data_IF_401311875420
#
_entry.id   IF_401311875420
#
_cell.length_a   1.000
_cell.length_b   1.000
_cell.length_c   1.000
_cell.angle_alpha   90.00
_cell.angle_beta   90.00
_cell.angle_gamma   90.00
#
_symmetry.space_group_name_H-M   'P 1'
#
loop_
_entity.id
_entity.type
_entity.pdbx_description
1 polymer ?
#
# COMPACT_ATOMS: atom_id res chain seq x y z
N UNK A 1 23.43 -4.99 7.68
CA UNK A 1 23.31 -6.24 7.28
C UNK A 1 24.32 -6.38 6.83
N UNK A 2 25.15 -7.94 6.88
CA UNK A 2 26.14 -8.68 6.21
C UNK A 2 26.17 -8.66 5.01
N UNK A 3 26.92 -8.58 3.99
CA UNK A 3 27.14 -8.37 2.70
C UNK A 3 26.60 -10.08 2.28
N UNK A 4 26.42 -10.91 2.84
CA UNK A 4 25.77 -12.53 2.33
C UNK A 4 24.41 -12.23 2.04
N UNK A 5 24.01 -11.83 3.00
CA UNK A 5 22.43 -11.13 3.19
C UNK A 5 21.98 -9.92 2.02
N UNK A 6 23.17 -9.08 1.94
CA UNK A 6 22.63 -7.96 0.51
C UNK A 6 22.01 -9.45 -0.64
N UNK A 7 24.15 -9.83 -1.01
CA UNK A 7 23.61 -10.88 -2.02
C UNK A 7 22.82 -12.03 -2.08
N UNK A 8 22.19 -12.01 -1.53
CA UNK A 8 20.70 -13.25 -0.95
C UNK A 8 19.79 -12.71 -1.56
N UNK A 9 19.56 -11.23 -1.08
CA UNK A 9 18.58 -10.24 -1.24
C UNK A 9 18.53 -9.68 -2.30
N UNK A 10 19.68 -9.32 -3.05
CA UNK A 10 19.64 -9.26 -4.69
C UNK A 10 18.96 -10.61 -5.84
N UNK A 11 19.11 -11.64 -4.88
CA UNK A 11 18.91 -12.95 -5.65
C UNK A 11 17.68 -12.77 -5.90
N UNK A 12 17.03 -12.36 -4.62
CA UNK A 12 15.46 -12.97 -4.22
C UNK A 12 14.69 -12.12 -4.98
N UNK A 13 14.85 -10.89 -5.40
CA UNK A 13 14.89 -9.15 -6.01
C UNK A 13 15.64 -9.54 -7.67
N UNK A 14 15.89 -10.85 -7.89
CA UNK A 14 16.40 -10.95 -9.46
C UNK A 14 17.29 -10.20 -9.91
N UNK A 15 17.68 -9.42 -9.09
CA UNK A 15 19.26 -8.19 -9.31
C UNK A 15 18.39 -6.82 -8.78
N UNK A 16 17.23 -6.36 -8.59
CA UNK A 16 16.85 -5.29 -8.36
C UNK A 16 17.35 -4.77 -7.61
N UNK A 17 18.41 -3.88 -6.96
CA UNK A 17 19.33 -3.07 -6.22
C UNK A 17 18.38 -2.12 -5.55
N UNK A 18 17.62 -1.52 -5.88
CA UNK A 18 16.68 -0.33 -5.35
C UNK A 18 15.54 -1.31 -4.87
N UNK A 19 14.86 -2.15 -5.14
CA UNK A 19 14.37 -3.04 -4.29
C UNK A 19 14.72 -3.24 -3.06
N UNK A 20 16.17 -4.04 -3.12
CA UNK A 20 16.79 -4.27 -1.70
C UNK A 20 17.16 -3.25 -1.04
N UNK A 21 17.57 -2.12 -1.23
CA UNK A 21 17.85 -0.99 -0.73
C UNK A 21 16.50 -0.26 0.36
N UNK A 22 15.29 -0.13 -0.94
CA UNK A 22 14.25 0.76 -0.21
C UNK A 22 13.47 -0.84 0.58
N UNK A 23 13.09 -1.62 0.07
CA UNK A 23 12.61 -2.97 1.21
C UNK A 23 12.97 -3.71 2.19
N UNK A 24 14.60 -3.58 2.49
CA UNK A 24 15.36 -4.06 3.62
C UNK A 24 16.21 -3.40 3.91
N UNK A 25 17.12 -2.44 2.84
CA UNK A 25 18.43 -2.04 3.60
C UNK A 25 18.10 -0.88 4.98
N UNK A 26 17.42 0.33 3.84
CA UNK A 26 17.02 1.60 4.15
C UNK A 26 15.81 1.47 5.49
N UNK A 27 15.36 0.62 5.50
CA UNK A 27 14.38 0.36 6.87
C UNK A 27 15.06 -0.57 8.02
N UNK A 28 16.09 -0.70 7.95
CA UNK A 28 17.13 -1.07 9.10
C UNK A 28 17.48 -0.12 10.43
N UNK A 29 17.06 0.00 11.48
CA UNK A 29 17.61 1.12 12.24
C UNK A 29 18.77 1.61 12.48
N UNK A 30 19.69 0.83 12.05
CA UNK A 30 21.45 1.86 11.75
C UNK A 30 21.99 0.60 10.83
N UNK A 31 22.57 1.82 10.32
CA UNK A 31 23.09 1.04 8.55
C UNK A 31 24.73 0.72 9.21
N UNK A 32 25.51 -0.22 8.61
CA UNK A 32 26.72 -0.86 8.75
C UNK A 32 27.32 -0.69 7.96
N UNK A 33 28.67 -1.12 7.63
CA UNK A 33 29.35 -0.85 6.60
C UNK A 33 29.26 -1.62 5.30
N UNK A 34 28.82 -2.49 5.31
CA UNK A 34 28.29 -3.46 4.17
C UNK A 34 26.96 -2.64 3.82
N UNK A 35 26.07 -2.50 4.05
CA UNK A 35 24.67 -1.73 3.64
C UNK A 35 25.27 -0.48 3.23
N UNK A 36 26.36 0.07 3.82
CA UNK A 36 26.74 1.83 3.39
C UNK A 36 27.44 1.50 2.00
N UNK A 37 28.52 0.20 1.75
CA UNK A 37 29.17 -0.13 0.63
C UNK A 37 28.28 -0.59 -0.76
N UNK A 38 26.66 -1.31 -0.31
CA UNK A 38 25.86 -1.65 -0.86
C UNK A 38 25.27 -0.25 -1.86
N UNK A 39 25.07 0.60 -1.10
CA UNK A 39 24.05 2.12 -0.98
C UNK A 39 24.98 3.06 -1.93
N UNK A 40 26.36 3.19 -2.10
CA UNK A 40 27.25 3.98 -2.46
C UNK A 40 27.53 2.62 -4.07
N UNK A 41 27.52 1.56 -3.85
CA UNK A 41 27.80 1.17 -5.53
C UNK A 41 26.43 1.17 -6.33
N UNK A 42 25.32 1.09 -5.68
CA UNK A 42 23.87 1.51 -6.30
C UNK A 42 23.31 2.96 -6.16
N UNK A 43 24.22 4.18 -6.00
CA UNK A 43 23.44 5.23 -5.38
C UNK A 43 22.77 5.75 -6.77
N UNK A 44 22.92 5.23 -7.90
CA UNK A 44 22.60 5.62 -9.16
C UNK A 44 20.80 5.13 -9.33
N UNK A 45 20.52 4.04 -8.87
CA UNK A 45 19.72 3.65 -8.93
C UNK A 45 18.31 3.85 -7.98
N UNK A 46 18.59 4.78 -6.86
CA UNK A 46 18.28 5.49 -6.14
C UNK A 46 17.56 6.15 -6.27
N UNK A 47 15.95 6.46 -6.06
CA UNK A 47 15.32 7.69 -5.85
C UNK A 47 16.02 9.05 -5.15
N UNK A 48 15.32 10.18 -4.88
CA UNK A 48 15.23 11.05 -4.13
C UNK A 48 15.15 10.56 -2.61
N UNK A 49 13.79 10.25 -2.22
CA UNK A 49 13.30 9.50 -1.01
C UNK A 49 14.31 8.70 -0.36
N UNK A 50 14.79 7.81 -1.24
CA UNK A 50 15.71 6.88 -0.30
C UNK A 50 17.04 7.58 -0.38
N UNK A 51 17.93 8.27 -1.17
CA UNK A 51 18.88 9.11 -0.69
C UNK A 51 19.05 9.87 0.39
N UNK A 52 17.28 10.69 0.48
CA UNK A 52 16.95 11.24 2.30
C UNK A 52 17.12 10.49 2.71
N UNK A 53 16.46 8.83 3.17
CA UNK A 53 16.53 8.03 3.97
C UNK A 53 17.51 7.81 4.62
N UNK A 54 18.36 7.37 3.42
CA UNK A 54 19.45 7.11 3.51
C UNK A 54 20.76 8.08 4.45
N UNK A 55 20.56 9.40 4.25
CA UNK A 55 21.07 10.48 4.84
C UNK A 55 20.86 10.48 6.23
N UNK A 56 19.71 10.29 6.60
CA UNK A 56 18.62 10.08 7.72
C UNK A 56 18.65 9.51 8.82
N UNK A 57 19.78 7.97 8.48
CA UNK A 57 19.91 7.34 9.19
C UNK A 57 21.97 6.84 8.94
N UNK A 58 22.55 8.41 8.35
CA UNK A 58 23.89 7.81 7.79
C UNK A 58 25.25 9.33 8.81
N UNK A 59 25.95 8.80 10.05
CA UNK A 59 26.26 9.87 10.52
C UNK A 59 27.31 10.56 9.35
N UNK A 60 27.93 11.99 9.60
CA UNK A 60 28.18 13.22 8.98
C UNK A 60 29.15 11.99 7.98
N UNK A 61 29.97 11.72 8.73
CA UNK A 61 31.59 10.69 8.09
C UNK A 61 31.24 9.46 7.14
N UNK A 62 29.88 9.40 6.86
CA UNK A 62 29.39 8.52 5.93
C UNK A 62 28.72 8.95 4.54
N UNK A 63 28.13 10.82 4.81
CA UNK A 63 27.58 10.84 3.88
C UNK A 63 27.89 11.64 2.49
N UNK A 64 29.50 11.48 2.25
CA UNK A 64 29.79 12.38 1.39
C UNK A 64 29.14 11.07 0.06
N UNK A 65 28.81 9.83 -0.07
CA UNK A 65 28.78 9.30 -1.37
C UNK A 65 27.65 10.21 -1.64
N UNK A 66 26.25 9.94 -0.50
CA UNK A 66 25.25 10.42 -0.48
C UNK A 66 25.08 11.84 -0.90
N UNK A 67 25.71 12.98 -0.65
CA UNK A 67 26.08 14.50 -1.31
C UNK A 67 26.74 14.21 -2.67
N UNK A 68 27.39 13.47 -3.12
CA UNK A 68 27.68 13.02 -5.22
C UNK A 68 26.43 12.91 -5.22
N UNK A 69 25.56 11.51 -5.02
CA UNK A 69 24.45 10.81 -6.09
C UNK A 69 23.67 11.99 -6.00
N UNK A 70 23.55 12.85 -4.94
CA UNK A 70 22.44 13.87 -4.66
C UNK A 70 22.76 15.30 -5.67
N UNK A 71 24.20 15.15 -5.67
CA UNK A 71 24.74 16.49 -6.47
C UNK A 71 24.43 16.00 -8.25
N UNK A 72 24.63 14.74 -8.24
CA UNK A 72 24.08 14.39 -9.63
C UNK A 72 22.96 14.42 -9.88
N UNK A 73 21.87 14.03 -9.10
CA UNK A 73 20.34 14.29 -9.12
C UNK A 73 20.28 15.90 -9.64
N UNK A 74 21.25 16.92 -8.89
CA UNK A 74 20.75 18.13 -9.27
C UNK A 74 21.34 18.46 -10.82
N UNK A 75 22.01 17.31 -11.16
CA UNK A 75 22.77 17.57 -12.38
C UNK A 75 21.80 17.22 -13.76
N UNK A 76 21.55 16.06 -13.13
CA UNK A 76 20.47 15.29 -14.28
C UNK A 76 19.10 15.72 -14.48
N UNK A 77 18.81 15.84 -13.45
CA UNK A 77 17.27 16.64 -13.21
C UNK A 77 16.70 17.93 -12.03
N UNK A 78 17.26 18.67 -12.43
CA UNK A 78 17.36 19.76 -11.51
C UNK A 78 15.93 20.38 -11.01
N UNK A 79 14.98 20.12 -11.92
CA UNK A 79 13.12 20.72 -11.23
C UNK A 79 12.86 19.23 -10.15
N UNK A 80 13.55 18.14 -10.41
CA UNK A 80 13.04 16.59 -9.28
C UNK A 80 13.66 17.00 -8.16
N UNK A 81 15.31 17.77 -8.13
CA UNK A 81 15.85 17.85 -6.98
C UNK A 81 15.58 18.99 -6.06
N UNK A 82 14.36 20.33 -6.66
CA UNK A 82 14.13 21.56 -6.29
C UNK A 82 12.66 21.04 -5.84
N UNK A 83 12.14 20.15 -6.32
CA UNK A 83 11.01 20.07 -5.92
C UNK A 83 11.28 18.72 -4.54
N UNK A 84 11.78 17.62 -4.55
CA UNK A 84 12.13 16.75 -4.27
C UNK A 84 12.64 16.57 -2.73
N UNK A 85 14.01 17.61 -3.34
CA UNK A 85 15.03 17.37 -1.90
C UNK A 85 15.19 18.49 -1.74
N UNK A 86 15.10 19.62 -2.27
CA UNK A 86 15.20 21.10 -1.60
C UNK A 86 13.75 21.60 -0.60
N UNK A 87 12.99 21.11 -1.43
CA UNK A 87 11.57 21.48 -1.15
C UNK A 87 10.98 20.66 -0.01
N UNK A 88 11.70 19.47 0.30
CA UNK A 88 11.16 18.42 1.07
C UNK A 88 11.14 19.01 2.32
N UNK A 89 9.62 18.95 3.02
CA UNK A 89 9.18 19.14 4.46
C UNK A 89 10.31 18.56 5.60
N UNK A 90 10.75 19.39 6.67
CA UNK A 90 11.30 18.66 7.91
C UNK A 90 12.82 18.27 7.47
N UNK A 91 13.33 18.42 6.24
CA UNK A 91 14.77 18.34 5.94
C UNK A 91 15.40 19.57 5.48
N UNK A 92 16.31 19.71 6.12
CA UNK A 92 17.40 20.64 5.68
C UNK A 92 19.22 19.81 6.61
N UNK A 93 20.10 20.43 5.34
CA UNK A 93 21.38 20.34 5.12
C UNK A 93 21.94 20.84 6.42
N UNK A 94 22.97 20.41 6.73
CA UNK A 94 23.73 20.95 7.57
C UNK A 94 25.02 21.79 7.18
N UNK A 95 25.56 23.16 7.72
CA UNK A 95 26.21 23.85 6.89
C UNK A 95 27.33 23.42 6.28
N UNK A 96 28.04 22.11 6.69
CA UNK A 96 29.02 21.51 5.48
C UNK A 96 28.58 20.37 4.60
N UNK A 97 27.34 20.34 4.63
CA UNK A 97 26.81 19.53 3.53
C UNK A 97 26.57 20.48 2.28
N UNK A 98 26.14 21.66 2.97
CA UNK A 98 25.43 22.92 1.92
C UNK A 98 26.61 22.89 1.12
N UNK A 99 28.08 23.73 2.12
CA UNK A 99 29.08 23.66 1.44
C UNK A 99 29.52 22.88 0.34
N UNK A 100 29.84 21.35 0.59
CA UNK A 100 30.55 20.38 0.29
C UNK A 100 29.30 20.20 -1.53
N UNK A 101 28.02 20.55 -1.29
CA UNK A 101 26.94 20.25 -2.67
C UNK A 101 26.90 21.50 -3.48
N UNK A 102 27.20 22.49 -2.60
CA UNK A 102 27.64 23.57 -3.42
C UNK A 102 28.81 23.70 -4.09
N UNK A 103 29.79 22.69 -3.68
CA UNK A 103 31.15 22.39 -4.93
C UNK A 103 31.08 21.77 -5.65
N UNK A 104 30.16 20.34 -5.45
CA UNK A 104 29.98 19.53 -6.43
C UNK A 104 29.17 20.00 -7.09
N UNK A 105 27.95 20.59 -7.24
CA UNK A 105 27.40 21.28 -8.46
C UNK A 105 27.72 22.55 -8.91
N UNK A 106 28.75 23.23 -8.54
CA UNK A 106 29.39 24.66 -8.96
C UNK A 106 29.64 24.52 -10.55
N UNK A 107 28.90 25.23 -11.36
CA UNK A 107 29.08 25.28 -12.92
C UNK A 107 27.98 24.10 -13.90
N UNK A 108 27.20 23.33 -12.71
CA UNK A 108 27.08 22.11 -13.68
C UNK A 108 25.50 22.00 -13.92
N UNK A 109 24.62 22.91 -12.79
CA UNK A 109 23.21 22.94 -12.43
C UNK A 109 22.72 24.45 -13.12
N UNK A 110 21.58 24.73 -13.36
CA UNK A 110 21.26 25.79 -13.49
C UNK A 110 21.44 27.02 -12.85
N UNK A 111 22.10 28.45 -13.11
CA UNK A 111 22.23 29.42 -12.17
C UNK A 111 21.52 29.39 -10.63
N UNK A 112 20.07 29.82 -11.12
CA UNK A 112 18.82 29.45 -10.14
C UNK A 112 18.93 28.82 -8.87
N UNK A 113 19.06 27.66 -9.28
CA UNK A 113 19.25 26.33 -8.37
C UNK A 113 21.04 26.70 -7.80
N UNK A 114 21.78 26.95 -8.28
CA UNK A 114 22.85 27.06 -7.62
C UNK A 114 22.86 28.37 -6.68
N UNK A 115 22.28 29.48 -6.74
CA UNK A 115 21.99 30.55 -6.03
C UNK A 115 21.18 29.98 -4.66
N UNK A 116 20.56 28.81 -4.92
CA UNK A 116 19.54 28.59 -3.96
C UNK A 116 20.10 27.86 -3.18
N UNK A 117 20.97 26.93 -3.70
CA UNK A 117 22.04 26.14 -2.83
C UNK A 117 23.08 27.24 -1.57
N UNK A 118 23.48 28.26 -2.83
CA UNK A 118 24.31 28.77 -2.01
C UNK A 118 24.02 29.61 -1.18
N UNK A 119 22.30 30.46 -1.14
CA UNK A 119 22.01 30.86 0.22
C UNK A 119 21.24 30.10 1.26
N UNK A 120 21.78 28.37 0.63
CA UNK A 120 20.75 27.59 1.80
C UNK A 120 19.66 27.50 2.24
N UNK A 121 18.84 27.58 0.69
CA UNK A 121 17.32 27.56 1.11
C UNK A 121 16.53 26.64 0.86
N UNK A 122 15.81 25.79 1.62
CA UNK A 122 15.21 25.08 1.68
C UNK A 122 13.90 24.71 0.97
N UNK A 123 13.05 26.40 1.49
CA UNK A 123 11.86 26.69 0.78
C UNK A 123 12.00 28.12 0.06
N UNK A 124 11.46 28.30 -1.10
CA UNK A 124 10.55 29.47 -1.51
C UNK A 124 9.90 30.31 -0.59
N UNK A 125 10.35 31.48 -0.05
CA UNK A 125 9.25 31.79 0.48
C UNK A 125 7.68 31.49 0.69
N UNK A 126 6.74 30.80 1.23
CA UNK A 126 5.41 30.43 0.88
C UNK A 126 4.70 31.90 0.01
N UNK A 127 4.42 31.46 -1.30
CA UNK A 127 3.65 32.97 -1.62
C UNK A 127 2.73 33.30 -0.17
N UNK A 128 3.31 34.18 -0.09
CA UNK A 128 2.38 34.87 0.74
C UNK A 128 1.02 34.84 0.48
N UNK A 129 0.21 34.39 1.47
CA UNK A 129 -0.90 34.07 1.14
C UNK A 129 -1.69 35.42 0.66
N UNK A 130 -2.33 35.52 -0.22
CA UNK A 130 -2.90 36.61 -0.88
C UNK A 130 -3.52 37.06 0.16
N UNK A 131 -3.68 37.61 0.64
CA UNK A 131 -4.26 38.98 1.36
C UNK A 131 -4.87 39.63 0.05
N UNK A 132 -6.09 39.01 -0.61
CA UNK A 132 -6.82 39.59 -1.03
C UNK A 132 -6.74 40.86 -1.22
N UNK A 133 -6.12 41.58 -1.96
CA UNK A 133 -5.93 43.55 -1.77
C UNK A 133 -7.55 43.69 -2.42
N UNK A 134 -7.25 44.11 -1.47
CA UNK A 134 -9.10 44.76 -1.38
C UNK A 134 -9.44 45.95 -2.52
N UNK A 135 -8.57 45.47 -3.58
CA UNK A 135 -8.85 46.69 -5.11
C UNK A 135 -8.45 45.59 -6.38
N UNK A 136 -9.44 45.01 -6.59
CA UNK A 136 -9.66 45.05 -8.45
C UNK A 136 -11.07 44.32 -8.21
N UNK A 137 -11.35 44.79 -9.59
CA UNK A 137 -12.87 45.33 -9.89
C UNK A 137 -13.49 44.13 -9.63
N UNK A 138 -15.06 44.13 -9.32
CA UNK A 138 -15.68 42.59 -9.41
C UNK A 138 -15.63 42.11 -11.33
N UNK A 139 -15.04 41.06 -10.94
CA UNK A 139 -15.39 40.19 -12.43
C UNK A 139 -17.07 40.24 -12.64
N UNK A 140 -17.89 40.51 -13.09
CA UNK A 140 -19.20 40.22 -13.26
C UNK A 140 -18.97 39.14 -14.01
N UNK A 141 -19.50 37.88 -13.56
CA UNK A 141 -19.78 36.70 -13.50
C UNK A 141 -21.55 36.62 -13.91
N UNK A 142 -22.23 37.71 -14.45
CA UNK A 142 -22.96 37.22 -15.11
C UNK A 142 -22.91 37.44 -16.97
N UNK A 143 -21.94 38.47 -17.11
CA UNK A 143 -21.35 38.36 -18.46
C UNK A 143 -20.30 37.05 -18.92
N UNK A 144 -20.12 35.87 -18.34
CA UNK A 144 -19.46 34.79 -18.64
C UNK A 144 -20.40 33.90 -18.71
N UNK A 145 -22.00 34.01 -18.83
CA UNK A 145 -23.10 33.19 -18.80
C UNK A 145 -23.80 33.73 -19.93
N UNK A 146 -23.91 34.40 -20.96
CA UNK A 146 -24.42 35.07 -22.01
C UNK A 146 -24.54 33.87 -23.16
N UNK A 147 -25.26 32.48 -22.40
CA UNK A 147 -25.88 31.65 -23.60
C UNK A 147 -26.66 32.29 -24.83
N UNK A 148 -27.00 32.62 -25.72
CA UNK A 148 -27.63 33.22 -26.71
C UNK A 148 -29.02 32.45 -26.94
N UNK A 149 -29.98 33.18 -25.85
CA UNK A 149 -31.62 32.61 -26.11
C UNK A 149 -32.33 32.59 -27.69
N UNK A 150 -32.44 31.87 -28.06
CA UNK A 150 -33.12 31.39 -29.37
C UNK A 150 -34.79 30.58 -28.32
N UNK A 151 -35.54 30.90 -28.29
CA UNK A 151 -36.87 30.93 -28.41
C UNK A 151 -37.52 29.62 -27.65
N UNK A 152 -38.21 30.10 -25.98
CA UNK A 152 -39.40 29.73 -25.89
C UNK A 152 -40.62 30.31 -26.44
N UNK A 153 -41.51 29.66 -26.88
CA UNK A 153 -42.52 29.92 -25.70
C UNK A 153 -43.51 29.07 -24.53
N UNK A 154 -43.89 29.37 -23.91
CA UNK A 154 -44.65 30.11 -22.79
C UNK A 154 -45.18 29.86 -21.33
N UNK A 155 -45.08 30.11 -20.45
CA UNK A 155 -45.61 30.53 -19.12
C UNK A 155 -46.99 29.76 -18.72
N UNK A 156 -47.22 29.89 -17.34
CA UNK A 156 -46.86 30.95 -15.94
C UNK A 156 -46.92 29.40 -15.20
N UNK A 157 -45.90 29.53 -14.09
CA UNK A 157 -45.69 30.06 -12.82
C UNK A 157 -46.87 30.70 -11.61
N UNK A 158 -46.23 29.95 -10.62
CA UNK A 158 -45.95 30.84 -9.32
C UNK A 158 -45.05 30.36 -8.36
N UNK A 159 -44.95 31.09 -8.23
CA UNK A 159 -44.39 31.95 -6.49
C UNK A 159 -44.60 31.17 -5.01
N UNK A 160 -43.54 31.03 -4.27
CA UNK A 160 -42.84 31.79 -3.95
C UNK A 160 -42.20 31.35 -2.18
N UNK A 161 -41.17 31.75 -2.20
CA UNK A 161 -40.51 31.72 -0.28
C UNK A 161 -39.96 30.23 -0.18
N UNK A 162 -38.74 29.82 0.55
CA UNK A 162 -37.77 30.70 1.52
C UNK A 162 -38.05 30.13 2.50
N UNK A 163 -36.78 29.53 3.70
CA UNK A 163 -36.18 28.93 4.63
C UNK A 163 -35.52 27.80 4.73
N UNK A 164 -34.21 28.20 5.35
CA UNK A 164 -33.70 27.23 6.42
C UNK A 164 -33.66 25.13 6.77
N UNK A 165 -32.61 25.07 5.79
CA UNK A 165 -31.38 24.96 7.34
C UNK A 165 -31.88 23.26 8.19
N UNK A 166 -30.65 22.75 7.83
CA UNK A 166 -30.46 21.45 8.96
C UNK A 166 -31.13 20.87 10.26
N UNK A 167 -31.73 19.76 9.80
CA UNK A 167 -32.26 19.18 11.08
C UNK A 167 -33.14 17.55 10.95
N UNK A 168 -32.72 16.96 11.45
CA UNK A 168 -33.20 15.52 11.09
C UNK A 168 -34.42 15.23 12.22
N UNK A 169 -35.43 14.73 11.35
CA UNK A 169 -36.95 14.02 12.20
C UNK A 169 -37.59 13.26 11.36
N UNK A 170 -37.72 12.13 11.29
CA UNK A 170 -39.20 11.12 10.93
C UNK A 170 -39.97 12.28 9.75
N UNK A 171 -40.21 12.14 9.01
CA UNK A 171 -41.10 12.03 8.00
C UNK A 171 -41.75 10.71 7.46
N UNK A 172 -42.32 9.78 8.12
CA UNK A 172 -43.52 9.08 7.74
C UNK A 172 -44.57 9.84 8.13
N UNK A 173 -45.82 9.93 7.41
CA UNK A 173 -47.09 10.51 7.13
C UNK A 173 -47.56 11.98 7.03
N UNK A 174 -47.05 12.42 5.95
CA UNK A 174 -48.22 13.34 5.00
C UNK A 174 -48.15 13.26 3.40
N UNK A 175 -47.94 12.08 2.52
CA UNK A 175 -48.21 12.17 1.20
C UNK A 175 -49.11 10.82 1.45
N UNK A 176 -50.61 11.49 0.91
CA UNK A 176 -52.19 10.96 0.62
C UNK A 176 -51.64 10.49 -0.66
N UNK A 177 -50.62 9.50 -0.86
CA UNK A 177 -50.59 8.46 -2.69
C UNK A 177 -51.31 6.95 -1.90
N UNK A 178 -52.67 7.45 -2.20
CA UNK A 178 -52.99 5.86 -2.19
C UNK A 178 -52.42 4.87 -3.53
N UNK A 179 -51.31 4.43 -2.75
CA UNK A 179 -50.66 3.32 -3.56
C UNK A 179 -51.67 2.21 -3.66
N UNK A 180 -52.74 2.08 -3.97
CA UNK A 180 -53.22 1.19 -4.62
C UNK A 180 -52.91 0.44 -6.05
N UNK A 181 -52.03 -0.83 -5.68
CA UNK A 181 -51.92 -1.61 -6.69
C UNK A 181 -50.29 -2.10 -6.30
N UNK A 182 -50.56 -3.56 -6.36
CA UNK A 182 -49.56 -4.73 -5.92
C UNK A 182 -49.03 -5.01 -7.30
N UNK A 183 -47.95 -3.96 -7.65
CA UNK A 183 -47.62 -4.46 -9.24
C UNK A 183 -46.01 -3.35 -8.92
N UNK A 184 -44.84 -3.61 -8.25
CA UNK A 184 -43.64 -3.25 -8.27
C UNK A 184 -42.97 -3.00 -9.32
N UNK A 185 -42.51 -1.41 -9.22
CA UNK A 185 -42.11 -0.41 -10.03
C UNK A 185 -40.79 -1.56 -10.77
N UNK A 186 -41.04 -1.54 -12.29
CA UNK A 186 -40.07 -2.22 -13.23
C UNK A 186 -38.40 -1.42 -12.73
N UNK A 187 -38.43 -0.70 -12.69
CA UNK A 187 -36.83 -0.38 -12.27
C UNK A 187 -36.31 -0.42 -11.05
N UNK A 188 -36.74 -1.18 -10.28
CA UNK A 188 -36.04 -1.64 -8.66
C UNK A 188 -36.66 -3.33 -8.56
N UNK A 189 -36.79 -3.90 -9.58
CA UNK A 189 -36.69 -5.45 -9.59
C UNK A 189 -35.71 -6.25 -9.19
N UNK A 190 -35.34 -7.23 -8.40
CA UNK A 190 -34.59 -7.44 -7.90
C UNK A 190 -33.90 -8.23 -8.85
N UNK A 191 -32.01 -7.77 -9.33
CA UNK A 191 -31.37 -8.24 -10.65
C UNK A 191 -31.40 -9.94 -10.54
N UNK A 192 -31.64 -10.54 -9.22
CA UNK A 192 -31.48 -12.04 -9.02
C UNK A 192 -33.11 -12.93 -8.56
N UNK A 193 -34.69 -11.93 -9.09
CA UNK A 193 -35.52 -12.67 -9.29
C UNK A 193 -35.44 -13.97 -9.89
N UNK A 194 -35.79 -14.75 -8.71
CA UNK A 194 -36.38 -16.24 -9.42
C UNK A 194 -34.89 -17.15 -9.09
N UNK A 195 -33.92 -16.86 -9.28
CA UNK A 195 -32.32 -17.71 -8.70
C UNK A 195 -32.90 -18.07 -7.48
N UNK A 196 -32.63 -19.67 -7.42
CA UNK A 196 -32.03 -20.14 -5.66
C UNK A 196 -30.71 -20.31 -5.33
N UNK A 197 -30.61 -20.27 -4.01
CA UNK A 197 -29.59 -20.68 -3.34
C UNK A 197 -28.30 -21.27 -3.89
N UNK A 198 -28.69 -22.34 -4.15
CA UNK A 198 -27.88 -23.08 -4.87
C UNK A 198 -27.14 -22.70 -6.34
N UNK A 199 -28.00 -22.78 -7.14
CA UNK A 199 -27.94 -21.56 -8.34
C UNK A 199 -27.05 -20.14 -8.57
N UNK A 200 -27.34 -19.79 -7.11
CA UNK A 200 -26.90 -18.37 -6.78
C UNK A 200 -24.83 -19.00 -5.81
N UNK A 201 -24.94 -19.95 -5.77
CA UNK A 201 -23.51 -20.80 -5.70
C UNK A 201 -22.72 -20.90 -6.80
N UNK A 202 -23.49 -21.51 -7.45
CA UNK A 202 -23.17 -21.97 -8.62
C UNK A 202 -22.45 -20.74 -9.12
N UNK A 203 -23.38 -19.70 -9.27
CA UNK A 203 -22.85 -18.59 -10.55
C UNK A 203 -21.47 -17.98 -9.65
N UNK A 204 -21.73 -17.92 -8.39
CA UNK A 204 -20.47 -17.18 -7.43
C UNK A 204 -18.79 -18.40 -7.87
N UNK A 205 -19.33 -19.57 -8.23
CA UNK A 205 -18.11 -20.38 -8.20
C UNK A 205 -17.87 -20.11 -9.80
N UNK A 206 -18.71 -20.31 -10.71
CA UNK A 206 -18.18 -20.11 -11.92
C UNK A 206 -18.45 -19.15 -12.78
N UNK A 207 -18.49 -17.99 -12.33
CA UNK A 207 -18.67 -16.62 -12.72
C UNK A 207 -16.97 -16.02 -12.66
N UNK A 208 -17.25 -15.24 -14.26
CA UNK A 208 -15.93 -14.65 -14.34
C UNK A 208 -16.11 -13.11 -13.90
N UNK A 209 -17.49 -12.57 -13.76
CA UNK A 209 -17.69 -10.93 -13.40
C UNK A 209 -17.64 -11.06 -12.07
N UNK A 210 -16.56 -9.94 -11.52
CA UNK A 210 -16.34 -9.73 -10.34
C UNK A 210 -17.20 -8.87 -9.38
N UNK A 211 -18.13 -7.95 -10.19
CA UNK A 211 -19.13 -7.34 -9.38
C UNK A 211 -20.43 -8.28 -9.26
N UNK A 212 -20.63 -9.08 -10.53
CA UNK A 212 -22.17 -9.82 -10.09
C UNK A 212 -21.43 -11.01 -9.27
N UNK A 213 -20.29 -11.49 -8.89
CA UNK A 213 -19.85 -12.50 -7.60
C UNK A 213 -20.14 -11.52 -6.39
N UNK A 214 -19.66 -10.72 -6.22
CA UNK A 214 -19.98 -9.65 -5.02
C UNK A 214 -21.52 -9.29 -4.89
N UNK A 215 -22.27 -9.20 -5.35
CA UNK A 215 -23.24 -8.92 -5.44
C UNK A 215 -24.27 -10.26 -5.17
N UNK A 216 -23.92 -11.08 -5.95
CA UNK A 216 -24.47 -12.47 -5.33
C UNK A 216 -24.64 -12.74 -3.84
N UNK A 217 -22.92 -12.85 -3.59
CA UNK A 217 -22.53 -12.71 -2.03
C UNK A 217 -23.70 -11.87 -1.23
N UNK A 218 -23.27 -10.99 -1.37
CA UNK A 218 -24.04 -9.73 -0.66
C UNK A 218 -25.62 -10.35 -0.30
N UNK A 219 -26.22 -10.64 -1.88
CA UNK A 219 -27.67 -11.10 -1.86
C UNK A 219 -28.03 -12.61 -1.25
N UNK A 220 -26.81 -13.16 -1.28
CA UNK A 220 -26.86 -14.46 0.22
C UNK A 220 -26.64 -14.39 1.52
N UNK A 221 -25.94 -13.71 1.78
CA UNK A 221 -25.90 -13.02 2.76
C UNK A 221 -27.68 -12.48 3.59
N UNK A 222 -28.03 -11.55 2.69
CA UNK A 222 -29.29 -11.03 3.22
C UNK A 222 -30.65 -11.97 3.21
N UNK A 223 -30.33 -13.36 2.44
CA UNK A 223 -30.80 -14.56 2.60
C UNK A 223 -30.68 -15.23 3.92
N UNK A 224 -29.86 -14.74 4.52
CA UNK A 224 -29.24 -15.41 6.45
C UNK A 224 -28.85 -16.93 5.99
N UNK A 225 -28.10 -16.97 4.53
CA UNK A 225 -27.51 -18.33 4.49
C UNK A 225 -26.08 -18.38 5.16
N UNK A 226 -25.53 -19.41 5.92
CA UNK A 226 -24.60 -19.99 6.68
C UNK A 226 -23.23 -18.73 6.16
N UNK A 227 -22.85 -18.31 7.32
CA UNK A 227 -21.64 -17.76 7.50
C UNK A 227 -20.29 -18.14 6.74
N UNK A 228 -20.23 -18.93 7.22
CA UNK A 228 -18.96 -20.02 6.96
C UNK A 228 -19.48 -20.59 5.57
N UNK A 229 -20.18 -20.72 5.13
CA UNK A 229 -20.84 -21.48 3.88
C UNK A 229 -20.46 -20.71 3.08
N UNK A 230 -20.75 -19.02 3.23
CA UNK A 230 -20.54 -17.75 2.40
C UNK A 230 -19.30 -17.63 2.39
N UNK A 231 -18.17 -17.64 3.41
CA UNK A 231 -16.96 -17.26 3.67
C UNK A 231 -16.28 -18.51 2.52
N UNK A 232 -16.43 -19.35 2.85
CA UNK A 232 -15.73 -20.54 1.93
C UNK A 232 -15.92 -20.70 0.53
N UNK A 233 -17.64 -20.09 0.10
CA UNK A 233 -17.82 -19.92 -1.35
C UNK A 233 -16.98 -18.68 -2.12
N UNK A 234 -16.62 -17.65 -0.89
CA UNK A 234 -15.89 -16.33 -1.59
C UNK A 234 -14.59 -16.40 -1.88
N UNK A 235 -13.47 -17.31 -0.89
CA UNK A 235 -12.28 -17.81 -0.76
C UNK A 235 -12.24 -18.49 -2.07
N UNK A 236 -13.06 -19.49 -2.24
CA UNK A 236 -12.88 -20.21 -3.07
C UNK A 236 -12.94 -19.99 -4.47
N UNK A 237 -13.87 -19.17 -4.46
CA UNK A 237 -13.87 -18.21 -6.24
C UNK A 237 -13.16 -17.65 -6.51
N UNK A 238 -12.40 -16.89 -5.25
CA UNK A 238 -10.89 -16.03 -5.81
C UNK A 238 -9.78 -17.07 -6.02
N UNK A 239 -9.90 -18.58 -5.53
CA UNK A 239 -8.82 -19.19 -6.31
C UNK A 239 -9.03 -19.73 -7.52
N UNK A 240 -9.99 -20.27 -7.84
CA UNK A 240 -10.63 -20.63 -9.13
C UNK A 240 -11.01 -19.67 -10.39
N UNK A 241 -11.46 -18.61 -9.91
CA UNK A 241 -11.87 -17.59 -10.93
C UNK A 241 -10.93 -16.18 -11.13
N UNK A 242 -11.10 -15.63 -11.73
CA UNK A 242 -10.48 -14.01 -12.03
C UNK A 242 -10.43 -13.47 -10.25
N UNK A 243 -9.17 -13.11 -9.77
CA UNK A 243 -9.11 -12.11 -8.54
C UNK A 243 -10.03 -10.90 -8.75
N UNK A 244 -10.73 -10.41 -7.89
CA UNK A 244 -11.78 -9.76 -8.23
C UNK A 244 -12.27 -8.41 -7.06
N UNK A 245 -11.25 -7.50 -7.00
CA UNK A 245 -11.77 -6.45 -6.06
C UNK A 245 -13.00 -6.30 -5.66
N UNK A 246 -13.96 -6.61 -5.91
CA UNK A 246 -15.57 -6.46 -5.21
C UNK A 246 -15.43 -8.03 -4.00
N UNK A 247 -15.24 -8.85 -4.53
CA UNK A 247 -15.30 -9.90 -3.80
C UNK A 247 -13.95 -9.69 -2.86
N UNK A 248 -12.65 -9.43 -2.94
CA UNK A 248 -11.74 -9.30 -2.25
C UNK A 248 -12.54 -7.64 -0.95
N UNK A 249 -13.03 -7.10 -1.34
CA UNK A 249 -13.63 -6.06 -0.57
C UNK A 249 -14.70 -6.39 0.15
N UNK A 250 -15.73 -7.41 -0.36
CA UNK A 250 -16.48 -7.93 0.24
C UNK A 250 -16.48 -8.73 1.75
N UNK A 251 -14.86 -9.49 1.24
CA UNK A 251 -14.58 -10.28 2.09
C UNK A 251 -13.75 -9.54 3.51
N UNK A 252 -13.40 -8.65 3.08
CA UNK A 252 -12.69 -7.80 3.90
C UNK A 252 -13.38 -6.83 4.71
N UNK A 253 -14.65 -6.55 4.16
CA UNK A 253 -16.07 -6.53 5.37
C UNK A 253 -16.36 -7.29 6.26
N UNK A 254 -16.24 -8.20 5.74
CA UNK A 254 -16.61 -9.64 6.61
C UNK A 254 -15.51 -9.86 7.55
N UNK A 255 -14.26 -9.48 7.64
CA UNK A 255 -13.13 -9.74 8.42
C UNK A 255 -13.22 -8.62 9.78
N UNK A 256 -14.13 -8.50 10.17
CA UNK A 256 -14.45 -7.49 10.96
C UNK A 256 -13.94 -7.49 12.77
N UNK A 257 -13.88 -8.38 12.89
CA UNK A 257 -13.12 -8.93 14.30
C UNK A 257 -12.26 -9.53 14.43
N UNK A 258 -11.03 -9.94 15.01
CA UNK A 258 -9.66 -10.29 15.19
C UNK A 258 -10.23 -11.63 15.29
N UNK A 259 -10.89 -12.82 15.47
CA UNK A 259 -11.42 -13.99 15.21
C UNK A 259 -11.60 -14.58 13.98
N UNK A 260 -12.60 -13.29 12.86
CA UNK A 260 -12.89 -13.42 11.70
C UNK A 260 -11.39 -13.70 10.98
N UNK A 261 -10.21 -12.86 11.39
CA UNK A 261 -8.90 -12.87 10.44
C UNK A 261 -8.45 -13.85 11.10
N UNK A 262 -8.53 -14.29 12.23
CA UNK A 262 -7.65 -15.68 12.94
C UNK A 262 -8.28 -16.92 11.94
N UNK A 263 -9.57 -17.48 11.85
CA UNK A 263 -10.32 -18.33 11.38
C UNK A 263 -10.21 -18.30 9.73
N UNK A 264 -10.54 -16.98 9.11
CA UNK A 264 -10.33 -16.48 7.41
C UNK A 264 -9.63 -16.20 7.10
N UNK A 265 -7.94 -15.05 7.62
CA UNK A 265 -7.45 -14.38 6.79
C UNK A 265 -6.31 -14.79 6.42
N UNK A 266 -5.75 -15.96 6.71
CA UNK A 266 -4.80 -16.95 6.37
C UNK A 266 -5.48 -17.37 5.04
N UNK A 267 -6.86 -17.56 4.68
CA UNK A 267 -7.40 -18.16 3.28
C UNK A 267 -7.31 -16.97 2.26
N UNK A 268 -7.64 -15.81 2.71
CA UNK A 268 -7.73 -14.57 1.85
C UNK A 268 -5.95 -14.49 1.22
N UNK A 269 -5.61 -14.20 1.89
CA UNK A 269 -3.73 -13.72 2.01
C UNK A 269 -3.25 -14.79 1.00
N UNK A 270 -3.83 -16.56 0.96
CA UNK A 270 -3.23 -17.89 0.33
C UNK A 270 -3.69 -17.72 -0.79
N UNK A 271 -4.94 -17.14 -1.33
CA UNK A 271 -5.50 -16.86 -2.33
C UNK A 271 -5.30 -15.93 -3.41
N UNK A 272 -4.97 -14.85 -2.88
CA UNK A 272 -3.94 -13.39 -2.84
C UNK A 272 -2.94 -13.93 -3.87
N UNK A 273 -1.95 -14.55 -2.83
CA UNK A 273 -0.50 -14.61 -3.27
C UNK A 273 -0.21 -15.65 -4.14
N UNK A 274 -1.06 -17.29 -3.84
CA UNK A 274 -1.20 -17.96 -4.97
C UNK A 274 -1.64 -17.25 -6.48
N UNK A 275 -2.75 -16.45 -6.39
CA UNK A 275 -2.94 -15.98 -7.90
C UNK A 275 -2.42 -14.71 -8.43
N UNK A 276 -1.58 -14.77 -7.47
CA UNK A 276 -0.21 -13.39 -7.31
C UNK A 276 -1.19 -11.62 -8.01
N UNK A 277 -2.45 -11.64 -7.44
CA UNK A 277 -2.91 -10.13 -7.36
C UNK A 277 -2.68 -9.69 -6.05
N UNK A 278 -1.48 -8.92 -6.76
CA UNK A 278 -0.54 -8.21 -5.85
C UNK A 278 -1.00 -6.63 -5.71
N UNK A 279 -2.33 -5.86 -6.45
CA UNK A 279 -2.57 -4.95 -6.62
C UNK A 279 -3.66 -4.88 -5.26
N UNK A 280 -4.35 -6.17 -5.56
CA UNK A 280 -5.73 -6.23 -4.34
C UNK A 280 -5.45 -6.25 -3.11
N UNK A 281 -4.31 -7.28 -3.25
CA UNK A 281 -3.41 -7.38 -1.79
C UNK A 281 -3.11 -6.11 -0.91
N UNK A 282 -2.55 -4.97 -1.70
CA UNK A 282 -1.54 -3.85 -1.38
C UNK A 282 -3.02 -3.04 -1.25
N UNK A 283 -3.98 -2.95 -1.98
CA UNK A 283 -5.40 -2.19 -1.50
C UNK A 283 -6.13 -2.50 -0.37
N UNK A 284 -5.80 -4.18 0.18
CA UNK A 284 -6.25 -5.01 1.13
C UNK A 284 -5.85 -4.10 2.44
N UNK A 285 -4.27 -3.92 2.67
CA UNK A 285 -3.48 -4.05 3.16
C UNK A 285 -3.66 -2.05 3.50
N UNK A 286 -3.88 -1.20 2.94
CA UNK A 286 -3.92 -0.08 2.53
C UNK A 286 -5.29 0.01 3.29
N UNK A 287 -6.51 -0.18 3.20
CA UNK A 287 -7.53 0.05 3.76
C UNK A 287 -8.11 -0.29 4.88
N UNK A 288 -7.18 -1.45 5.72
CA UNK A 288 -7.21 -1.62 6.81
C UNK A 288 -6.64 -0.95 7.62
N UNK A 289 -5.39 -0.38 7.16
CA UNK A 289 -4.43 0.39 7.97
C UNK A 289 -4.66 1.55 9.07
N UNK A 290 -4.48 1.29 10.83
CA UNK A 290 -5.17 2.24 11.21
C UNK A 290 -6.32 1.93 12.10
N UNK A 291 -7.08 1.40 11.65
CA UNK A 291 -8.49 0.71 11.86
C UNK A 291 -8.41 0.51 13.10
N UNK A 292 -7.49 -0.86 13.94
CA UNK A 292 -7.47 -0.67 15.14
C UNK A 292 -6.03 -1.79 15.26
N UNK A 293 -5.22 -1.42 16.08
CA UNK A 293 -3.95 -1.81 16.84
C UNK A 293 -4.38 -3.50 16.94
N UNK A 294 -5.27 -4.16 17.15
CA UNK A 294 -5.67 -5.55 17.19
C UNK A 294 -5.55 -6.11 15.87
N UNK A 295 -6.47 -5.74 15.11
CA UNK A 295 -6.54 -5.95 13.71
C UNK A 295 -5.68 -5.81 12.87
N UNK A 296 -4.72 -4.90 12.77
CA UNK A 296 -3.46 -4.85 12.42
C UNK A 296 -2.41 -5.76 12.60
N UNK A 297 -2.58 -6.11 13.94
CA UNK A 297 -1.99 -7.49 14.54
C UNK A 297 -2.17 -8.63 13.74
N UNK A 298 -3.77 -8.95 13.79
CA UNK A 298 -4.72 -10.17 13.50
C UNK A 298 -4.23 -10.38 11.87
N UNK A 299 -4.24 -8.91 11.29
CA UNK A 299 -3.32 -9.50 9.54
C UNK A 299 -2.86 -9.86 9.20
N UNK A 300 -1.67 -9.04 10.19
CA UNK A 300 0.13 -9.19 10.48
C UNK A 300 0.36 -10.81 10.46
N UNK A 301 -0.58 -11.40 11.90
CA UNK A 301 -0.21 -12.65 11.91
C UNK A 301 -1.00 -13.81 10.77
N UNK A 302 -2.09 -13.63 10.21
CA UNK A 302 -2.37 -13.92 9.05
C UNK A 302 -1.53 -14.17 7.87
N UNK A 303 -1.06 -12.65 7.51
CA UNK A 303 0.05 -12.47 6.32
C UNK A 303 1.23 -13.45 6.55
N UNK A 304 1.54 -13.44 7.66
CA UNK A 304 3.09 -14.13 8.21
C UNK A 304 2.89 -15.76 8.21
N UNK A 305 2.18 -16.46 8.28
CA UNK A 305 1.86 -17.79 8.40
C UNK A 305 1.61 -17.85 6.79
N UNK A 306 0.68 -17.27 5.93
CA UNK A 306 0.97 -17.83 4.68
C UNK A 306 2.18 -17.59 4.08
N UNK A 307 2.79 -16.58 3.98
CA UNK A 307 4.40 -16.89 4.01
C UNK A 307 5.22 -17.94 4.25
N UNK A 308 5.10 -18.17 5.75
CA UNK A 308 5.64 -19.56 6.29
C UNK A 308 5.33 -20.73 5.40
N UNK A 309 4.37 -20.88 5.30
CA UNK A 309 3.36 -21.95 4.91
C UNK A 309 3.79 -22.65 3.05
N UNK A 310 3.44 -21.29 2.56
CA UNK A 310 4.13 -21.19 0.91
C UNK A 310 5.31 -21.23 0.85
N UNK A 311 6.49 -20.52 1.71
CA UNK A 311 7.58 -20.80 2.02
C UNK A 311 8.16 -22.77 2.01
N UNK A 312 7.13 -23.28 3.04
CA UNK A 312 7.42 -24.46 2.87
C UNK A 312 7.36 -25.68 2.35
N UNK A 313 5.92 -24.76 1.27
CA UNK A 313 5.53 -25.89 0.38
C UNK A 313 6.81 -25.28 -1.48
N UNK A 314 6.86 -24.52 -1.12
CA UNK A 314 8.07 -24.44 -2.19
C UNK A 314 9.24 -24.98 -1.85
N UNK A 315 10.02 -24.80 -0.74
CA UNK A 315 10.92 -25.69 -0.22
C UNK A 315 10.69 -27.22 -0.60
N UNK A 316 9.23 -28.32 -0.26
CA UNK A 316 9.00 -28.96 -0.64
C UNK A 316 9.40 -29.21 -2.08
N UNK A 317 8.66 -28.71 -2.86
CA UNK A 317 8.87 -29.03 -4.26
C UNK A 317 9.81 -28.48 -4.37
N UNK A 318 11.26 -28.29 -4.23
CA UNK A 318 12.35 -27.38 -4.52
C UNK A 318 12.09 -26.31 -5.52
N UNK A 319 11.16 -25.47 -5.52
CA UNK A 319 10.89 -23.95 -5.87
C UNK A 319 11.68 -23.06 -5.64
N UNK A 320 13.21 -23.23 -5.83
CA UNK A 320 13.98 -22.28 -5.18
C UNK A 320 13.77 -20.60 -5.09
N UNK A 321 13.22 -19.79 -6.16
CA UNK A 321 12.91 -19.17 -6.74
C UNK A 321 11.79 -18.83 -5.86
N UNK A 322 10.78 -19.44 -6.17
CA UNK A 322 9.61 -19.05 -4.82
C UNK A 322 10.04 -19.03 -3.47
N UNK A 323 10.55 -20.05 -3.06
CA UNK A 323 11.20 -20.47 -1.37
C UNK A 323 12.15 -18.97 -0.94
N UNK A 324 12.80 -18.39 -2.21
CA UNK A 324 13.32 -16.96 -1.85
C UNK A 324 12.45 -15.77 -1.72
N UNK A 325 11.40 -15.64 -2.77
CA UNK A 325 10.80 -14.81 -2.68
C UNK A 325 9.80 -14.77 -1.11
N UNK A 326 9.38 -15.68 -1.18
CA UNK A 326 8.86 -15.73 0.26
C UNK A 326 9.43 -15.56 1.55
N UNK A 327 11.10 -16.20 1.82
CA UNK A 327 11.71 -15.83 2.75
C UNK A 327 11.90 -14.38 3.12
N UNK A 328 12.15 -13.71 1.70
CA UNK A 328 12.64 -12.20 1.75
C UNK A 328 11.17 -11.35 1.96
N UNK A 329 10.53 -11.40 1.71
CA UNK A 329 8.63 -10.90 1.98
C UNK A 329 8.51 -10.66 3.69
N UNK A 330 8.96 -12.07 3.88
CA UNK A 330 9.28 -12.37 5.60
C UNK A 330 10.27 -11.44 5.80
N UNK A 331 11.23 -11.28 5.66
CA UNK A 331 12.46 -10.47 6.19
C UNK A 331 12.01 -9.00 6.06
N UNK A 332 11.44 -8.99 5.36
CA UNK A 332 10.79 -7.49 5.38
C UNK A 332 8.96 -7.39 6.37
N UNK A 333 8.52 -8.31 6.30
CA UNK A 333 7.21 -8.47 7.11
C UNK A 333 8.02 -8.14 8.93
N UNK A 334 7.19 -7.45 9.68
CA UNK A 334 7.01 -7.28 10.63
C UNK A 334 6.29 -8.05 11.57
N UNK A 335 7.29 -9.31 12.14
CA UNK A 335 6.69 -10.62 12.42
C UNK A 335 6.20 -10.81 13.65
N UNK A 336 5.13 -11.09 13.99
CA UNK A 336 4.59 -11.69 15.48
C UNK A 336 5.28 -12.55 16.29
N UNK A 337 4.90 -12.96 17.47
CA UNK A 337 5.98 -13.97 18.01
C UNK A 337 5.32 -15.63 17.92
N UNK A 338 4.17 -15.61 17.35
CA UNK A 338 3.05 -16.78 17.03
C UNK A 338 4.02 -17.27 15.35
N UNK A 339 4.25 -16.45 14.55
CA UNK A 339 5.03 -16.38 13.28
C UNK A 339 6.42 -16.94 13.87
N UNK A 340 7.11 -16.41 14.85
CA UNK A 340 8.47 -16.46 15.09
C UNK A 340 8.20 -17.99 15.51
N UNK A 341 7.56 -18.55 16.56
CA UNK A 341 7.54 -20.23 16.62
C UNK A 341 7.84 -20.58 15.79
N UNK A 342 7.29 -20.63 14.29
CA UNK A 342 7.35 -21.41 13.00
C UNK A 342 8.58 -21.02 12.26
N UNK A 343 9.18 -20.14 12.70
CA UNK A 343 10.59 -19.84 12.06
C UNK A 343 11.85 -21.55 11.82
N UNK A 344 11.61 -22.00 13.29
CA UNK A 344 12.82 -23.23 14.00
C UNK A 344 12.14 -24.52 12.76
N UNK A 345 11.08 -24.42 12.88
CA UNK A 345 10.30 -25.81 11.68
C UNK A 345 10.69 -25.40 10.33
N UNK A 346 11.13 -23.97 9.53
CA UNK A 346 11.18 -23.45 8.52
C UNK A 346 12.83 -23.50 8.34
N UNK A 347 13.86 -23.30 9.46
CA UNK A 347 14.87 -23.70 9.48
C UNK A 347 15.81 -24.93 9.31
N UNK A 348 14.51 -26.12 10.00
CA UNK A 348 14.49 -27.29 10.33
C UNK A 348 14.17 -28.19 8.76
N UNK A 349 13.40 -27.55 7.89
CA UNK A 349 12.86 -28.21 6.37
C UNK A 349 13.82 -27.50 5.54
N UNK A 350 14.35 -26.81 5.86
CA UNK A 350 15.61 -25.90 4.74
C UNK A 350 16.54 -26.94 4.90
N UNK A 351 17.41 -27.01 6.24
CA UNK A 351 18.36 -28.25 6.21
C UNK A 351 17.94 -29.71 5.86
N UNK A 352 16.99 -30.28 5.86
CA UNK A 352 16.30 -31.41 5.86
C UNK A 352 15.92 -31.81 3.93
N UNK A 353 15.73 -30.86 3.48
CA UNK A 353 15.90 -30.17 2.17
C UNK A 353 17.17 -30.11 1.48
N UNK A 354 18.48 -30.08 1.97
CA UNK A 354 19.62 -29.48 1.57
C UNK A 354 19.62 -28.36 0.69
N UNK A 355 18.64 -27.19 1.06
CA UNK A 355 18.57 -26.52 0.55
C UNK A 355 20.06 -25.42 0.32
N UNK A 356 19.74 -24.96 -0.50
CA UNK A 356 20.97 -24.07 -0.55
C UNK A 356 21.60 -23.08 0.31
N UNK A 357 23.07 -22.98 0.05
CA UNK A 357 23.27 -21.78 1.16
C UNK A 357 22.65 -20.41 1.24
N UNK A 358 22.02 -20.41 -0.21
CA UNK A 358 21.67 -18.75 -0.45
C UNK A 358 20.10 -18.49 0.49
N UNK A 359 19.47 -20.12 0.71
CA UNK A 359 18.12 -19.76 0.97
C UNK A 359 18.38 -20.45 3.23
N UNK A 360 19.22 -20.31 3.59
CA UNK A 360 19.76 -20.78 4.74
C UNK A 360 20.29 -19.44 5.00
N UNK A 361 21.13 -18.06 4.30
CA UNK A 361 21.50 -16.97 4.82
C UNK A 361 19.64 -16.52 4.45
N UNK A 362 18.91 -16.64 3.90
CA UNK A 362 17.46 -16.00 3.70
C UNK A 362 17.16 -16.07 5.12
N UNK A 363 16.74 -17.75 5.73
CA UNK A 363 16.03 -18.19 6.70
C UNK A 363 16.91 -17.02 7.72
N UNK A 364 17.98 -17.36 7.98
CA UNK A 364 18.71 -16.96 8.92
C UNK A 364 18.91 -14.93 8.99
N UNK A 365 18.87 -14.12 8.35
CA UNK A 365 18.16 -13.17 8.52
C UNK A 365 16.70 -12.57 8.96
N UNK A 366 15.37 -13.74 8.46
CA UNK A 366 14.12 -13.73 8.94
C UNK A 366 14.23 -13.78 10.40
N UNK A 367 15.15 -14.76 11.04
CA UNK A 367 15.09 -14.88 12.39
C UNK A 367 15.57 -13.65 12.84
N UNK A 368 16.82 -13.89 12.21
CA UNK A 368 17.61 -12.32 13.23
C UNK A 368 16.76 -11.05 13.32
N UNK A 369 15.92 -10.66 12.33
CA UNK A 369 14.84 -9.31 12.22
C UNK A 369 13.73 -9.54 13.01
N UNK A 370 13.48 -11.19 13.48
CA UNK A 370 11.86 -11.62 14.27
C UNK A 370 12.52 -11.37 16.12
N UNK A 371 13.79 -11.31 16.00
CA UNK A 371 14.33 -10.88 17.38
C UNK A 371 14.73 -9.77 17.92
N UNK A 372 15.27 -9.27 16.67
CA UNK A 372 15.37 -7.17 16.77
C UNK A 372 14.57 -6.69 16.48
N UNK A 373 13.12 -6.87 16.46
CA UNK A 373 11.70 -6.58 16.62
C UNK A 373 10.95 -6.79 18.05
N UNK A 374 11.69 -7.43 18.77
CA UNK A 374 11.49 -7.71 20.58
C UNK A 374 12.19 -6.56 21.44
N UNK A 375 13.38 -6.25 20.99
CA UNK A 375 14.18 -5.58 21.92
C UNK A 375 13.61 -3.62 21.84
N UNK A 376 12.62 -3.58 21.01
CA UNK A 376 12.57 -2.06 20.76
C UNK A 376 11.15 -1.81 20.83
N UNK A 377 10.61 -2.57 22.31
CA UNK A 377 9.17 -2.59 22.44
C UNK A 377 8.85 -0.70 22.93
N UNK A 378 9.36 0.27 22.67
CA UNK A 378 8.54 1.20 22.23
C UNK A 378 8.46 1.79 20.92
N UNK A 379 8.33 1.44 19.88
CA UNK A 379 8.27 1.39 18.68
C UNK A 379 7.34 1.48 17.88
N UNK A 380 6.60 -0.06 18.67
CA UNK A 380 5.71 -0.88 17.38
C UNK A 380 4.36 0.11 17.77
N UNK A 381 4.99 1.16 16.65
CA UNK A 381 3.43 2.31 15.93
C UNK A 381 2.92 1.62 14.79
N UNK A 382 1.26 1.48 14.78
CA UNK A 382 0.56 0.74 14.01
C UNK A 382 1.12 0.93 12.17
N UNK A 383 1.60 2.25 12.42
CA UNK A 383 2.45 2.56 11.03
C UNK A 383 3.10 1.94 10.66
N UNK A 384 3.80 1.01 11.76
CA UNK A 384 5.21 0.35 11.13
C UNK A 384 4.97 -0.99 10.86
N UNK A 385 3.50 -1.66 11.37
CA UNK A 385 3.03 -3.07 10.90
C UNK A 385 2.85 -3.04 9.50
N UNK A 386 1.81 -1.52 9.26
CA UNK A 386 1.25 -1.55 7.98
C UNK A 386 2.47 -1.43 6.96
N UNK A 387 3.34 -0.91 7.07
CA UNK A 387 4.98 -0.45 6.43
C UNK A 387 5.69 -1.68 5.87
N UNK A 388 5.28 -2.95 7.26
CA UNK A 388 5.73 -4.02 6.99
C UNK A 388 5.35 -4.87 6.23
N UNK A 389 3.88 -4.94 5.95
CA UNK A 389 2.79 -5.52 5.44
C UNK A 389 2.62 -5.39 3.73
N UNK A 390 2.96 -3.96 4.01
CA UNK A 390 3.41 -3.53 1.97
C UNK A 390 4.86 -3.59 1.71
N UNK A 391 5.48 -3.25 2.53
CA UNK A 391 6.59 -3.70 1.90
C UNK A 391 6.88 -5.45 1.62
N UNK A 392 6.34 -6.20 2.48
CA UNK A 392 6.45 -7.49 2.26
C UNK A 392 5.61 -7.82 0.48
N UNK A 393 4.62 -7.12 0.52
CA UNK A 393 3.74 -7.21 -0.85
C UNK A 393 4.36 -6.50 -1.86
N UNK A 394 5.55 -5.42 -1.98
CA UNK A 394 6.22 -5.23 -2.61
C UNK A 394 7.33 -6.52 -3.03
N UNK A 395 7.79 -6.81 -2.20
CA UNK A 395 8.77 -7.82 -2.68
C UNK A 395 8.28 -8.87 -3.52
N UNK A 396 6.63 -9.61 -2.62
CA UNK A 396 5.89 -10.34 -3.68
C UNK A 396 6.16 -9.91 -4.93
N UNK A 397 5.85 -8.81 -5.46
CA UNK A 397 5.30 -8.05 -6.71
C UNK A 397 6.65 -8.16 -7.28
N UNK A 398 8.14 -7.65 -6.84
CA UNK A 398 9.07 -7.49 -7.72
C UNK A 398 9.67 -9.01 -7.98
N UNK A 399 9.60 -10.04 -6.59
CA UNK A 399 10.20 -11.35 -6.63
C UNK A 399 9.44 -12.42 -7.80
N UNK A 400 8.13 -12.25 -7.88
CA UNK A 400 6.74 -12.96 -8.63
C UNK A 400 6.05 -12.34 -9.45
N UNK A 401 6.49 -11.19 -9.64
CA UNK A 401 5.76 -10.15 -10.47
C UNK A 401 6.34 -10.68 -12.15
N UNK A 402 5.65 -11.40 -13.03
CA UNK A 402 6.33 -11.27 -14.18
C UNK A 402 5.38 -10.69 -15.42
#
# INVERSE_FOLDING_TARGET
MDKAEIDALKRAHRGNARAVAFLHVLRQGALGPDDHAFLATHAHELTSADLLRWRARTPYVGRPPILVALAKLAEDKPAEFEHEVLNAPGFSFEDREWATLADLVRGKVPPALFARIERRETRAPAPAPALFSSADEPVDLAAMFDLDDATAPAAPASKADDDSFFGGGSLGDELGLDLGGDEGDPLFADPFAGLTVEEAFEKVDSGTNGDERAMLLEWLDAQSVDAERLMNAALASLQRGPVATPVVAWIGKKLASKADWETNGAGLFLALVGRRAFPELQELVAQGAGVSAELDEARLAAFGHVLVDAARDAIKTKDEPRAAAMLAALSALDTTEEARKRFGALKQALNRAKASPYLLTLVDLVVYRARMSRESPTDTRPESLTEGMIAAVHVLSDALGS
#
